data_IF_861607653137
#
_entry.id   IF_861607653137
#
_cell.length_a   1.000
_cell.length_b   1.000
_cell.length_c   1.000
_cell.angle_alpha   90.00
_cell.angle_beta   90.00
_cell.angle_gamma   90.00
#
_symmetry.space_group_name_H-M   'P 1'
#
loop_
_entity.id
_entity.type
_entity.pdbx_description
1 polymer ?
#
# COMPACT_ATOMS: atom_id res chain seq x y z
N UNK A 1 28.03 10.58 42.16
CA UNK A 1 27.76 8.77 41.54
C UNK A 1 27.64 9.15 40.23
N UNK A 2 28.52 8.08 39.55
CA UNK A 2 28.10 8.12 37.91
C UNK A 2 27.01 6.91 37.41
N UNK A 3 25.84 7.92 36.91
CA UNK A 3 25.49 6.72 36.00
C UNK A 3 25.67 6.35 35.13
N UNK A 4 26.75 5.55 34.71
CA UNK A 4 26.88 4.93 33.59
C UNK A 4 25.54 3.93 32.97
N UNK A 5 25.15 4.47 32.19
CA UNK A 5 23.95 3.26 31.26
C UNK A 5 24.52 2.70 30.63
N UNK A 6 24.16 1.25 31.47
CA UNK A 6 24.48 0.27 30.00
C UNK A 6 24.47 -0.10 28.71
N UNK A 7 25.18 0.14 27.88
CA UNK A 7 25.28 0.38 26.42
C UNK A 7 25.24 -1.40 26.16
N UNK A 8 24.04 -1.81 25.48
CA UNK A 8 24.08 -2.99 25.65
C UNK A 8 24.51 -3.36 23.86
N UNK A 9 25.34 -4.02 23.86
CA UNK A 9 25.78 -4.13 22.46
C UNK A 9 24.94 -4.96 21.29
N UNK A 10 24.35 -4.43 20.11
CA UNK A 10 23.85 -5.31 19.32
C UNK A 10 24.89 -5.86 18.37
N UNK A 11 25.22 -7.17 18.00
CA UNK A 11 25.96 -7.40 16.91
C UNK A 11 25.40 -7.13 15.63
N UNK A 12 26.13 -6.33 15.13
CA UNK A 12 25.02 -5.90 13.42
C UNK A 12 26.55 -6.77 12.74
N UNK A 13 25.76 -7.95 11.71
CA UNK A 13 26.25 -8.14 10.53
C UNK A 13 26.60 -7.14 9.35
N UNK A 14 26.53 -6.36 9.17
CA UNK A 14 27.29 -5.62 8.57
C UNK A 14 26.48 -3.87 8.40
N UNK A 15 27.38 -2.83 8.61
CA UNK A 15 26.44 -1.55 8.51
C UNK A 15 27.08 -1.06 7.09
N UNK A 16 25.93 -0.44 6.58
CA UNK A 16 26.15 0.50 5.12
C UNK A 16 25.87 2.04 5.58
N UNK A 17 26.85 2.84 5.82
CA UNK A 17 26.78 4.36 5.48
C UNK A 17 25.91 4.85 4.66
N UNK A 18 24.76 5.08 4.96
CA UNK A 18 24.07 6.24 4.07
C UNK A 18 24.48 7.66 4.58
N UNK A 19 25.53 8.01 3.65
CA UNK A 19 26.01 9.11 4.08
C UNK A 19 25.46 10.53 3.56
N UNK A 20 25.04 10.44 2.40
CA UNK A 20 24.23 11.14 1.65
C UNK A 20 22.64 10.84 0.79
N UNK A 21 22.06 11.88 0.41
CA UNK A 21 20.82 11.55 -0.57
C UNK A 21 20.69 10.69 -1.60
N UNK A 22 22.24 10.80 -2.50
CA UNK A 22 22.56 9.76 -3.66
C UNK A 22 22.81 8.53 -3.19
N UNK A 23 23.61 8.12 -2.73
CA UNK A 23 23.62 6.83 -1.63
C UNK A 23 22.07 6.05 -1.38
N UNK A 24 21.43 7.01 -0.43
CA UNK A 24 20.19 6.54 -0.01
C UNK A 24 19.28 6.41 -1.75
N UNK A 25 19.12 7.06 -2.37
CA UNK A 25 18.26 7.15 -3.90
C UNK A 25 18.96 5.53 -4.09
N UNK A 26 20.39 5.78 -4.62
CA UNK A 26 20.81 4.61 -4.97
C UNK A 26 20.90 3.21 -4.47
N UNK A 27 20.39 3.35 -3.38
CA UNK A 27 20.13 2.23 -2.70
C UNK A 27 18.74 1.39 -2.82
N UNK A 28 17.75 2.73 -2.90
CA UNK A 28 16.31 2.36 -3.12
C UNK A 28 16.45 2.08 -4.44
N UNK A 29 17.36 2.56 -5.75
CA UNK A 29 16.60 1.99 -6.86
C UNK A 29 17.55 1.00 -7.62
N UNK A 30 18.32 0.61 -6.43
CA UNK A 30 19.11 -0.77 -6.65
C UNK A 30 18.29 -1.95 -6.55
N UNK A 31 17.60 -1.76 -4.72
CA UNK A 31 16.76 -2.58 -3.91
C UNK A 31 15.45 -3.01 -4.65
N UNK A 32 15.01 -1.91 -5.73
CA UNK A 32 13.73 -1.85 -6.00
C UNK A 32 12.67 -1.12 -5.38
N UNK A 33 11.57 -0.62 -5.35
CA UNK A 33 10.80 -0.34 -4.12
C UNK A 33 10.16 -1.74 -3.47
N UNK A 34 10.91 -2.16 -3.05
CA UNK A 34 10.58 -3.57 -2.09
C UNK A 34 9.93 -2.82 -1.07
N UNK A 35 8.72 -3.75 -0.36
CA UNK A 35 8.51 -3.40 1.67
C UNK A 35 10.16 -3.77 2.04
N UNK A 36 10.13 -3.13 3.01
CA UNK A 36 11.25 -3.55 4.09
C UNK A 36 11.46 -4.56 4.71
N UNK A 37 10.18 -5.79 4.65
CA UNK A 37 10.41 -6.94 4.89
C UNK A 37 11.01 -7.89 3.63
N UNK A 38 10.69 -7.51 2.56
CA UNK A 38 11.16 -8.37 0.81
C UNK A 38 12.86 -7.87 0.27
N UNK A 39 13.42 -9.03 -0.02
CA UNK A 39 14.25 -8.73 -1.09
C UNK A 39 13.93 -9.37 -2.23
N UNK A 40 13.98 -8.24 -2.90
CA UNK A 40 13.86 -8.17 -4.70
C UNK A 40 15.00 -8.33 -5.75
N UNK A 41 15.29 -8.92 -6.92
CA UNK A 41 16.22 -9.59 -7.69
C UNK A 41 15.50 -9.43 -8.43
N UNK A 42 16.03 -8.80 -9.75
CA UNK A 42 15.39 -8.15 -10.61
C UNK A 42 16.02 -8.62 -11.84
N UNK A 43 15.64 -9.85 -12.59
CA UNK A 43 16.69 -10.41 -14.07
C UNK A 43 16.33 -9.94 -14.89
N UNK A 44 16.63 -10.36 -16.40
CA UNK A 44 16.51 -9.77 -18.22
C UNK A 44 14.87 -10.31 -18.00
N UNK A 45 14.51 -11.52 -17.46
CA UNK A 45 12.91 -11.98 -18.05
C UNK A 45 12.00 -11.87 -17.02
N UNK A 46 12.90 -12.16 -15.82
CA UNK A 46 12.07 -12.41 -14.60
C UNK A 46 12.12 -11.57 -13.16
N UNK A 47 11.64 -11.15 -12.38
CA UNK A 47 11.65 -11.21 -10.85
C UNK A 47 11.90 -12.16 -9.73
N UNK A 48 12.48 -12.10 -8.95
CA UNK A 48 12.45 -13.06 -7.57
C UNK A 48 12.26 -11.98 -6.57
N UNK A 49 11.15 -12.60 -6.16
CA UNK A 49 10.93 -12.16 -4.45
C UNK A 49 11.35 -12.94 -3.13
N UNK A 50 11.65 -12.45 -2.00
CA UNK A 50 11.48 -13.33 -0.96
C UNK A 50 11.08 -12.62 0.48
N UNK A 51 11.14 -13.17 1.56
CA UNK A 51 11.13 -12.35 2.42
C UNK A 51 12.65 -11.97 2.66
N UNK A 52 12.88 -11.12 3.83
CA UNK A 52 14.35 -11.00 4.63
C UNK A 52 14.38 -11.67 5.37
N UNK A 53 13.65 -12.17 6.41
CA UNK A 53 13.13 -12.91 7.63
C UNK A 53 11.86 -14.26 7.24
N UNK A 54 12.15 -15.18 8.29
CA UNK A 54 11.31 -16.13 8.08
C UNK A 54 9.92 -15.97 9.00
N UNK A 55 9.92 -14.72 9.87
CA UNK A 55 8.38 -14.25 9.99
C UNK A 55 7.81 -13.53 8.79
N UNK A 56 8.35 -12.89 8.16
CA UNK A 56 7.48 -12.34 7.43
C UNK A 56 7.31 -13.68 5.76
N UNK A 57 7.50 -14.68 6.25
CA UNK A 57 7.02 -15.67 4.84
C UNK A 57 5.67 -15.98 4.99
N UNK A 58 4.53 -15.63 5.74
CA UNK A 58 3.78 -15.35 5.48
C UNK A 58 2.56 -14.41 4.85
N UNK A 59 3.46 -13.08 4.49
CA UNK A 59 2.97 -12.25 3.44
C UNK A 59 3.41 -11.95 2.42
N UNK A 60 4.06 -13.11 1.83
CA UNK A 60 4.65 -13.54 0.50
C UNK A 60 3.61 -14.60 0.27
N UNK A 61 3.08 -15.17 1.18
CA UNK A 61 1.96 -16.55 0.85
C UNK A 61 0.79 -15.94 0.65
N UNK A 62 0.69 -14.65 1.65
CA UNK A 62 -0.84 -14.16 1.19
C UNK A 62 -1.07 -13.25 -0.03
N UNK A 63 0.35 -12.95 -0.81
CA UNK A 63 0.45 -12.46 -1.81
C UNK A 63 0.46 -13.75 -3.24
N UNK A 64 1.12 -14.93 -2.80
CA UNK A 64 1.12 -15.82 -3.77
C UNK A 64 -0.63 -16.41 -4.21
N UNK A 65 -1.26 -16.47 -2.77
CA UNK A 65 -2.39 -17.11 -2.74
C UNK A 65 -3.38 -16.58 -3.72
N UNK A 66 -2.86 -14.49 -3.51
CA UNK A 66 -4.17 -13.30 -4.05
C UNK A 66 -3.83 -13.70 -5.70
N UNK A 67 -2.60 -14.20 -5.82
CA UNK A 67 -2.46 -14.62 -7.80
C UNK A 67 -3.08 -15.66 -7.84
N UNK A 68 -3.00 -16.54 -7.16
CA UNK A 68 -3.64 -18.23 -7.81
C UNK A 68 -5.20 -17.59 -7.98
N UNK A 69 -6.03 -16.88 -6.61
CA UNK A 69 -7.00 -17.17 -7.41
C UNK A 69 -7.46 -15.95 -8.07
N UNK A 70 -6.77 -15.17 -8.02
CA UNK A 70 -7.51 -13.58 -9.37
C UNK A 70 -6.99 -14.64 -10.43
N UNK A 71 -5.68 -15.33 -11.21
CA UNK A 71 -5.91 -15.76 -12.34
C UNK A 71 -6.82 -17.25 -12.32
N UNK A 72 -7.67 -17.77 -11.66
CA UNK A 72 -8.42 -18.54 -11.29
C UNK A 72 -9.79 -18.03 -11.66
N UNK A 73 -10.01 -16.57 -11.75
CA UNK A 73 -10.70 -15.81 -11.87
C UNK A 73 -10.96 -15.24 -13.56
N UNK A 74 -9.93 -15.70 -13.82
CA UNK A 74 -9.94 -15.00 -15.44
C UNK A 74 -9.52 -13.85 -15.33
N UNK A 75 -8.63 -13.13 -14.17
CA UNK A 75 -8.38 -11.85 -14.22
C UNK A 75 -6.41 -11.77 -15.08
N UNK A 76 -6.55 -10.79 -15.79
CA UNK A 76 -4.71 -10.82 -16.84
C UNK A 76 -3.77 -9.70 -16.47
N UNK A 77 -4.29 -8.72 -16.08
CA UNK A 77 -3.23 -7.42 -15.48
C UNK A 77 -2.56 -7.54 -14.64
N UNK A 78 -1.88 -8.78 -14.33
CA UNK A 78 -1.39 -9.21 -13.31
C UNK A 78 0.25 -9.72 -13.97
N UNK A 79 1.43 -9.68 -13.01
CA UNK A 79 2.75 -10.36 -13.61
C UNK A 79 2.31 -11.89 -13.91
N UNK A 80 2.87 -12.70 -15.54
CA UNK A 80 2.41 -14.29 -14.85
C UNK A 80 3.60 -14.80 -13.79
N UNK A 81 3.00 -15.54 -12.78
CA UNK A 81 3.57 -16.24 -12.15
C UNK A 81 4.65 -17.92 -12.71
N UNK A 82 5.72 -17.39 -12.40
CA UNK A 82 6.26 -18.85 -13.08
C UNK A 82 6.26 -19.92 -11.78
N UNK A 83 7.03 -19.75 -10.69
CA UNK A 83 7.15 -20.63 -9.94
C UNK A 83 6.74 -19.28 -8.21
N UNK A 84 6.30 -20.77 -7.19
CA UNK A 84 5.99 -20.11 -5.96
C UNK A 84 7.33 -20.59 -5.05
N UNK A 85 8.52 -21.30 -5.33
CA UNK A 85 9.51 -21.63 -4.83
C UNK A 85 10.41 -21.90 -5.46
N UNK A 86 11.27 -20.89 -5.72
CA UNK A 86 11.00 -19.16 -4.89
C UNK A 86 10.36 -18.85 -6.12
N UNK A 87 10.02 -17.68 -5.10
CA UNK A 87 8.99 -16.64 -5.65
C UNK A 87 9.29 -16.31 -6.94
N UNK A 88 8.91 -16.46 -8.36
CA UNK A 88 9.23 -16.13 -9.10
C UNK A 88 8.45 -15.42 -10.16
N UNK A 89 8.06 -14.12 -10.94
CA UNK A 89 7.38 -13.61 -11.51
C UNK A 89 7.75 -12.86 -12.30
N UNK A 90 6.61 -12.63 -13.78
CA UNK A 90 7.08 -12.09 -15.39
C UNK A 90 7.90 -10.76 -14.53
N UNK A 91 9.00 -10.10 -15.25
CA UNK A 91 9.55 -8.80 -15.53
C UNK A 91 8.56 -8.22 -16.44
N UNK A 92 7.80 -7.21 -16.03
CA UNK A 92 7.13 -6.39 -16.73
C UNK A 92 7.98 -5.17 -17.22
N UNK A 93 8.00 -4.94 -18.52
CA UNK A 93 8.46 -3.83 -18.87
C UNK A 93 7.79 -2.88 -19.18
N UNK A 94 7.35 -1.53 -18.42
CA UNK A 94 6.95 -0.71 -17.93
C UNK A 94 7.51 0.42 -17.21
N UNK A 95 6.56 1.16 -17.15
CA UNK A 95 7.06 2.37 -16.20
C UNK A 95 5.40 2.78 -14.56
N UNK A 96 6.56 3.18 -14.23
CA UNK A 96 5.62 3.77 -13.27
C UNK A 96 4.61 5.37 -13.77
N UNK A 97 3.42 5.61 -13.02
CA UNK A 97 3.10 6.67 -13.60
C UNK A 97 3.61 7.74 -13.47
N UNK A 98 4.25 8.22 -12.07
CA UNK A 98 5.29 8.94 -11.90
C UNK A 98 6.92 8.75 -12.38
N UNK A 99 7.11 7.91 -13.23
CA UNK A 99 8.16 8.43 -14.52
C UNK A 99 8.08 8.71 -15.30
N UNK A 100 6.82 9.33 -15.73
CA UNK A 100 6.45 9.61 -17.34
C UNK A 100 7.39 11.52 -16.83
N UNK A 101 7.86 11.46 -17.32
CA UNK A 101 8.17 13.36 -17.80
C UNK A 101 7.13 13.60 -18.94
N UNK A 102 7.24 14.83 -18.86
CA UNK A 102 6.42 15.66 -19.88
C UNK A 102 5.31 14.89 -20.34
N UNK A 103 4.07 14.68 -19.57
CA UNK A 103 3.01 13.46 -19.91
C UNK A 103 1.64 14.58 -20.36
N UNK A 104 1.07 14.91 -21.52
CA UNK A 104 0.06 15.48 -22.01
C UNK A 104 -1.17 15.16 -21.48
N UNK A 105 -1.96 15.75 -21.02
CA UNK A 105 -3.26 15.52 -20.28
C UNK A 105 -4.05 14.83 -20.48
N UNK A 106 -4.19 14.38 -21.75
CA UNK A 106 -5.11 13.22 -22.99
C UNK A 106 -4.00 12.26 -22.30
N UNK A 107 -3.06 11.48 -22.63
CA UNK A 107 -2.45 10.73 -22.45
C UNK A 107 -2.58 9.95 -20.67
N UNK A 108 -2.17 11.17 -19.61
CA UNK A 108 -2.54 11.24 -18.16
C UNK A 108 -3.90 10.48 -17.98
N UNK A 109 -5.31 11.23 -17.77
CA UNK A 109 -6.60 11.01 -18.86
C UNK A 109 -6.69 9.38 -18.63
N UNK A 110 -6.00 9.00 -20.44
CA UNK A 110 -6.20 7.42 -20.51
C UNK A 110 -5.31 6.64 -19.96
N UNK A 111 -4.31 6.98 -19.10
CA UNK A 111 -3.66 5.99 -18.44
C UNK A 111 -4.77 5.61 -17.09
N UNK A 112 -5.21 6.43 -16.27
CA UNK A 112 -5.80 6.80 -15.20
C UNK A 112 -7.69 5.74 -15.67
N UNK A 113 -7.94 6.32 -17.04
CA UNK A 113 -8.75 5.38 -17.50
C UNK A 113 -8.96 4.39 -17.39
N UNK A 114 -7.74 3.61 -17.96
CA UNK A 114 -7.61 2.04 -18.20
C UNK A 114 -7.12 1.66 -17.04
N UNK A 115 -6.19 2.28 -15.86
CA UNK A 115 -6.38 1.99 -14.44
C UNK A 115 -7.70 1.36 -13.58
N UNK A 116 -8.86 2.40 -14.13
CA UNK A 116 -9.68 2.52 -13.25
C UNK A 116 -10.79 1.02 -14.22
N UNK A 117 -10.79 1.27 -15.19
CA UNK A 117 -11.28 -0.29 -16.34
C UNK A 117 -10.90 -1.31 -15.13
N UNK A 118 -9.40 -1.56 -15.48
CA UNK A 118 -8.69 -2.66 -15.27
C UNK A 118 -9.19 -3.20 -13.50
N UNK A 119 -9.38 -2.08 -12.96
CA UNK A 119 -9.72 -2.55 -11.54
C UNK A 119 -11.28 -2.45 -11.48
N UNK A 120 -12.33 -2.08 -12.64
CA UNK A 120 -13.29 -2.57 -12.38
C UNK A 120 -13.74 -4.16 -12.47
N UNK A 121 -12.70 -4.49 -14.07
CA UNK A 121 -12.87 -5.74 -14.04
C UNK A 121 -12.70 -6.80 -13.21
N UNK A 122 -11.52 -6.35 -12.43
CA UNK A 122 -10.84 -7.45 -11.39
C UNK A 122 -11.99 -7.45 -10.49
N UNK A 123 -12.88 -6.15 -9.98
CA UNK A 123 -14.06 -5.90 -9.00
C UNK A 123 -15.29 -6.76 -9.11
N UNK A 124 -15.17 -7.08 -10.41
CA UNK A 124 -16.79 -7.48 -11.42
C UNK A 124 -16.34 -8.97 -11.10
N UNK A 125 -15.37 -9.68 -11.14
CA UNK A 125 -15.14 -11.03 -11.44
C UNK A 125 -15.43 -12.22 -9.84
N UNK A 126 -15.39 -11.51 -9.27
CA UNK A 126 -15.95 -12.34 -7.81
C UNK A 126 -16.96 -11.10 -7.15
N UNK A 127 -18.01 -11.23 -6.74
CA UNK A 127 -18.81 -10.60 -5.76
C UNK A 127 -19.60 -11.57 -4.38
N UNK A 128 -19.25 -11.58 -3.26
CA UNK A 128 -19.83 -12.01 -2.30
C UNK A 128 -20.93 -10.65 -1.59
N UNK A 129 -21.61 -11.15 -0.65
CA UNK A 129 -22.42 -10.36 0.65
C UNK A 129 -21.14 -9.38 1.44
N UNK A 130 -21.23 -8.92 2.02
CA UNK A 130 -20.06 -8.14 2.32
C UNK A 130 -20.28 -8.63 4.42
N UNK A 131 -19.68 -7.99 5.19
CA UNK A 131 -19.77 -8.22 6.36
C UNK A 131 -19.34 -7.29 7.53
N UNK A 132 -20.44 -6.49 7.87
CA UNK A 132 -20.34 -5.18 8.80
C UNK A 132 -18.90 -4.89 9.63
N UNK A 133 -18.45 -6.27 10.26
CA UNK A 133 -17.59 -6.05 11.10
C UNK A 133 -16.43 -6.23 10.58
N UNK A 134 -16.01 -6.73 9.27
CA UNK A 134 -14.61 -6.74 8.62
C UNK A 134 -14.74 -5.17 7.80
N UNK A 135 -15.74 -4.19 7.68
CA UNK A 135 -15.74 -2.99 7.01
C UNK A 135 -15.51 -2.52 8.26
N UNK A 136 -16.51 -2.17 9.56
CA UNK A 136 -15.87 -1.54 10.66
C UNK A 136 -13.98 -1.91 10.88
N UNK A 137 -13.73 -3.16 11.10
CA UNK A 137 -12.30 -3.11 11.10
C UNK A 137 -11.60 -2.89 10.45
N UNK A 138 -11.67 -2.66 9.31
CA UNK A 138 -10.22 -2.11 8.49
C UNK A 138 -10.80 -0.45 8.30
N UNK A 139 -12.29 0.04 8.60
CA UNK A 139 -11.97 1.47 8.42
C UNK A 139 -12.23 2.43 9.88
N UNK A 140 -12.17 2.06 10.70
CA UNK A 140 -12.59 2.49 12.11
C UNK A 140 -11.64 1.72 13.06
N UNK A 141 -12.03 0.48 13.40
CA UNK A 141 -10.74 -0.14 14.60
C UNK A 141 -9.40 -0.07 14.08
N UNK A 142 -9.04 -0.14 12.99
CA UNK A 142 -7.54 0.04 12.16
C UNK A 142 -7.08 1.81 12.80
N UNK A 143 -7.91 2.35 11.97
CA UNK A 143 -7.68 3.89 12.19
C UNK A 143 -7.49 4.37 13.84
N UNK A 144 -8.18 3.79 14.47
CA UNK A 144 -8.45 4.42 15.50
C UNK A 144 -6.99 4.17 16.47
N UNK A 145 -7.14 2.78 16.33
CA UNK A 145 -5.74 1.73 17.10
C UNK A 145 -4.31 2.47 16.20
N UNK A 146 -4.15 2.89 15.18
CA UNK A 146 -3.13 4.10 14.59
C UNK A 146 -3.01 5.22 15.21
N UNK A 147 -4.40 5.82 15.51
CA UNK A 147 -3.93 7.00 15.82
C UNK A 147 -3.97 6.99 17.61
N UNK A 148 -4.63 6.23 18.29
CA UNK A 148 -3.93 5.71 19.55
C UNK A 148 -2.53 5.77 19.51
N UNK A 149 -1.75 4.95 18.60
CA UNK A 149 -0.59 4.61 18.81
C UNK A 149 0.73 5.95 18.56
N UNK A 150 -0.35 6.62 17.64
CA UNK A 150 0.22 7.83 17.36
C UNK A 150 0.10 9.34 18.59
N UNK A 151 -0.78 9.32 19.42
CA UNK A 151 -0.98 10.54 20.37
C UNK A 151 -0.33 10.83 21.37
N UNK A 152 0.81 9.42 21.81
CA UNK A 152 1.94 9.27 22.43
C UNK A 152 2.98 10.14 22.34
N UNK A 153 2.46 10.87 20.93
CA UNK A 153 4.25 11.48 19.86
C UNK A 153 3.77 13.06 20.15
N UNK A 154 2.53 13.13 19.95
CA UNK A 154 1.85 13.96 19.02
C UNK A 154 1.42 14.93 21.10
N UNK A 155 1.90 15.98 21.25
CA UNK A 155 2.12 16.88 22.22
C UNK A 155 0.15 17.17 22.36
N UNK A 156 -0.44 16.88 23.30
CA UNK A 156 -1.95 17.62 23.31
C UNK A 156 -2.95 16.79 22.96
N UNK A 157 -2.68 15.75 22.09
CA UNK A 157 -3.78 15.61 20.96
C UNK A 157 -4.99 14.80 21.32
N UNK A 158 -4.79 14.21 22.64
CA UNK A 158 -6.11 13.72 23.04
C UNK A 158 -6.94 14.85 23.81
N UNK A 159 -6.12 15.62 24.24
CA UNK A 159 -6.86 16.97 25.60
C UNK A 159 -7.44 18.19 24.19
N UNK A 160 -6.75 18.68 22.97
CA UNK A 160 -7.08 19.84 22.08
C UNK A 160 -8.45 19.63 20.79
N UNK A 161 -8.72 20.65 21.26
CA UNK A 161 -10.15 20.32 20.33
C UNK A 161 -9.44 20.60 18.63
N UNK A 162 -8.91 21.73 18.80
CA UNK A 162 -8.24 22.14 17.31
C UNK A 162 -6.76 22.48 17.12
N UNK A 163 -6.30 22.00 16.41
CA UNK A 163 -5.37 21.73 15.38
C UNK A 163 -4.69 23.44 14.64
N UNK A 164 -3.78 23.89 14.38
CA UNK A 164 -3.63 24.46 13.48
C UNK A 164 -2.53 23.80 12.93
N UNK A 165 -2.74 23.39 10.92
CA UNK A 165 -1.83 22.91 10.39
C UNK A 165 -1.59 23.32 9.51
N UNK A 166 -0.48 24.10 8.81
CA UNK A 166 -0.27 25.09 7.60
C UNK A 166 -1.18 26.28 7.85
N UNK A 167 -1.18 26.69 8.50
CA UNK A 167 -2.11 27.80 9.10
C UNK A 167 -3.53 28.00 9.03
N UNK A 168 -3.94 26.33 8.62
CA UNK A 168 -5.15 26.38 8.77
C UNK A 168 -6.03 25.93 10.10
N UNK A 169 -6.92 26.30 10.36
CA UNK A 169 -7.51 25.97 11.84
C UNK A 169 -8.13 24.04 11.41
N UNK A 170 -8.03 23.02 11.84
CA UNK A 170 -8.28 21.62 11.85
C UNK A 170 -9.07 20.84 12.83
N UNK A 171 -10.20 20.66 12.92
CA UNK A 171 -11.20 19.72 13.69
C UNK A 171 -10.53 18.55 14.44
N UNK A 172 -9.77 18.49 15.74
CA UNK A 172 -9.87 16.70 15.86
C UNK A 172 -10.88 16.23 16.46
N UNK A 173 -11.04 15.06 15.38
CA UNK A 173 -12.34 14.64 15.49
C UNK A 173 -11.97 13.45 16.60
N UNK A 174 -10.85 12.92 17.15
CA UNK A 174 -10.74 12.33 18.14
C UNK A 174 -11.05 13.09 19.29
N UNK A 175 -10.33 14.20 19.73
CA UNK A 175 -11.06 15.59 21.08
C UNK A 175 -12.28 14.15 21.23
N UNK A 176 -13.00 14.09 22.82
CA UNK A 176 -13.70 13.51 23.74
C UNK A 176 -13.99 12.53 22.99
N UNK A 177 -13.47 11.21 22.54
CA UNK A 177 -13.83 9.95 21.38
C UNK A 177 -15.24 9.69 21.29
N UNK A 178 -15.27 11.14 20.10
CA UNK A 178 -16.46 11.22 19.52
C UNK A 178 -17.23 10.37 18.76
N UNK A 179 -17.50 9.58 19.76
CA UNK A 179 -18.43 7.90 19.24
C UNK A 179 -19.49 8.42 17.95
N UNK A 180 -20.16 8.79 18.05
CA UNK A 180 -20.96 9.34 17.27
C UNK A 180 -20.63 9.58 15.47
N UNK A 181 -19.43 10.46 15.59
CA UNK A 181 -19.11 10.28 14.09
C UNK A 181 -18.54 9.04 14.01
N UNK A 182 -17.90 8.05 14.47
CA UNK A 182 -17.44 6.93 13.83
C UNK A 182 -18.29 5.88 13.95
N UNK A 183 -19.92 6.54 14.04
CA UNK A 183 -20.97 5.36 14.41
C UNK A 183 -21.75 5.59 12.32
N UNK A 184 -21.64 7.33 12.50
CA UNK A 184 -22.15 7.78 11.21
C UNK A 184 -21.02 7.35 10.19
N UNK A 185 -19.89 7.52 10.46
CA UNK A 185 -18.92 7.21 8.98
C UNK A 185 -19.11 5.05 9.17
N UNK A 186 -19.25 4.89 10.11
CA UNK A 186 -19.34 3.35 9.32
C UNK A 186 -20.47 2.78 8.89
N UNK A 187 -21.31 3.76 9.08
CA UNK A 187 -22.74 3.03 8.00
C UNK A 187 -23.21 3.36 7.07
N UNK A 188 -22.43 5.20 6.64
CA UNK A 188 -21.54 5.81 5.22
C UNK A 188 -21.10 4.58 4.53
N UNK A 189 -19.63 4.25 5.07
CA UNK A 189 -19.09 3.40 4.52
C UNK A 189 -19.52 2.07 4.04
N UNK A 190 -20.57 1.48 4.90
CA UNK A 190 -20.95 -0.20 4.96
C UNK A 190 -21.10 -0.65 3.06
N UNK A 191 -20.96 -1.00 2.47
CA UNK A 191 -21.72 -1.71 1.63
C UNK A 191 -21.89 -2.64 1.67
N UNK A 192 -22.96 -3.22 1.05
CA UNK A 192 -23.91 -4.41 0.71
C UNK A 192 -22.67 -5.86 0.08
N UNK A 193 -21.61 -5.30 -0.33
CA UNK A 193 -20.91 -6.47 -1.39
C UNK A 193 -19.76 -6.56 -1.19
N UNK A 194 -19.30 -7.42 -1.15
CA UNK A 194 -17.34 -7.45 -1.16
C UNK A 194 -17.11 -7.96 -2.95
N UNK A 195 -16.07 -7.45 -3.43
CA UNK A 195 -15.64 -7.78 -4.39
C UNK A 195 -14.28 -8.03 -4.66
N UNK A 196 -14.23 -8.74 -5.75
CA UNK A 196 -12.46 -9.49 -5.73
C UNK A 196 -11.51 -7.85 -5.53
N UNK A 197 -10.59 -8.31 -4.77
CA UNK A 197 -9.63 -6.29 -4.86
C UNK A 197 -8.07 -6.87 -4.91
N UNK A 198 -7.79 -5.32 -5.51
CA UNK A 198 -6.28 -5.69 -5.31
C UNK A 198 -6.02 -5.43 -3.69
N UNK A 199 -6.04 -4.66 -3.16
CA UNK A 199 -6.09 -3.98 -1.60
C UNK A 199 -4.83 -3.86 -1.49
N UNK A 200 -4.33 -2.61 -2.36
CA UNK A 200 -3.00 -1.74 -2.03
C UNK A 200 -2.75 -1.29 -3.94
N UNK A 201 -3.67 -0.72 -4.59
CA UNK A 201 -3.30 -0.46 -6.26
C UNK A 201 -2.96 0.92 -5.76
N UNK A 202 -2.17 1.42 -5.09
CA UNK A 202 -1.23 2.56 -5.37
C UNK A 202 -0.58 2.67 -6.62
N UNK A 203 -0.18 3.79 -6.95
CA UNK A 203 0.73 4.21 -8.42
C UNK A 203 2.20 3.24 -7.93
N UNK A 204 2.85 2.85 -7.11
CA UNK A 204 3.97 2.19 -7.41
C UNK A 204 3.99 0.70 -7.23
N UNK A 205 2.73 0.42 -6.70
CA UNK A 205 2.71 -0.92 -7.30
C UNK A 205 1.61 -1.47 -8.91
N UNK A 206 1.93 -0.32 -9.39
CA UNK A 206 1.35 -0.51 -10.90
C UNK A 206 1.98 0.07 -12.03
N UNK A 207 2.44 -0.78 -12.73
CA UNK A 207 3.21 -0.53 -14.05
C UNK A 207 2.45 -0.28 -15.71
N UNK A 208 3.10 0.68 -16.18
CA UNK A 208 1.77 0.85 -17.17
C UNK A 208 2.78 0.49 -18.60
N UNK A 209 2.68 -0.20 -19.18
CA UNK A 209 2.89 -0.30 -21.04
C UNK A 209 2.62 0.22 -21.57
N UNK A 210 3.40 -0.26 -22.53
CA UNK A 210 4.09 0.87 -23.86
C UNK A 210 2.60 1.21 -24.49
N UNK A 211 1.35 0.76 -24.34
CA UNK A 211 0.03 0.15 -25.25
C UNK A 211 -0.56 0.64 -24.17
N UNK A 212 -0.32 1.37 -23.10
CA UNK A 212 -0.65 2.23 -21.71
C UNK A 212 -1.75 1.28 -20.93
N UNK A 213 -1.47 0.12 -21.38
CA UNK A 213 -1.97 -1.25 -20.23
C UNK A 213 -1.82 -1.20 -19.04
N UNK A 214 -2.38 -1.16 -17.99
CA UNK A 214 -1.37 -1.47 -16.44
C UNK A 214 -1.81 -2.75 -16.22
N UNK A 215 -0.48 -2.96 -15.40
CA UNK A 215 -0.45 -4.27 -14.86
C UNK A 215 0.13 -4.46 -13.49
N UNK A 216 -0.96 -4.74 -12.71
CA UNK A 216 -0.90 -4.37 -11.44
C UNK A 216 0.11 -5.73 -9.91
N UNK A 217 0.78 -5.06 -9.49
CA UNK A 217 1.34 -5.93 -8.89
C UNK A 217 1.48 -5.63 -7.44
N UNK A 218 2.61 -6.80 -5.92
CA UNK A 218 2.17 -6.50 -4.77
C UNK A 218 0.94 -6.25 -4.35
N UNK A 219 0.15 -7.32 -3.90
CA UNK A 219 -0.81 -6.94 -3.93
C UNK A 219 -0.82 -7.08 -2.57
N UNK A 220 -2.33 -6.66 -1.30
CA UNK A 220 -1.88 -7.14 -0.47
C UNK A 220 -2.27 -8.36 0.29
N UNK A 221 -3.58 -9.24 -0.72
CA UNK A 221 -3.63 -10.25 -0.26
C UNK A 221 -4.53 -11.13 0.94
N UNK A 222 -5.14 -9.41 1.41
CA UNK A 222 -5.98 -9.69 2.96
C UNK A 222 -7.21 -8.88 3.01
N UNK A 223 -8.02 -8.92 3.25
CA UNK A 223 -9.15 -7.89 4.13
C UNK A 223 -9.48 -7.95 5.13
N UNK A 224 -9.87 -6.75 6.29
CA UNK A 224 -9.46 -7.23 7.95
C UNK A 224 -8.40 -8.26 8.21
N UNK A 225 -8.99 -9.47 8.77
CA UNK A 225 -8.47 -10.22 9.25
C UNK A 225 -8.18 -11.41 8.50
N UNK A 226 -8.72 -11.57 7.16
CA UNK A 226 -9.39 -12.81 6.21
C UNK A 226 -8.16 -12.92 5.02
N UNK A 227 -7.67 -13.43 4.83
CA UNK A 227 -6.60 -13.77 4.03
C UNK A 227 -7.08 -14.59 2.78
N UNK A 228 -7.46 -13.49 1.39
CA UNK A 228 -8.42 -13.81 0.56
C UNK A 228 -8.14 -12.91 -0.34
N UNK A 229 -9.32 -12.56 -1.72
CA UNK A 229 -9.25 -11.75 -3.09
C UNK A 229 -10.13 -10.50 -2.40
N UNK A 230 -11.34 -11.06 -1.53
CA UNK A 230 -12.11 -9.73 -1.35
C UNK A 230 -12.44 -9.08 -0.54
N UNK A 231 -13.08 -8.04 -0.77
CA UNK A 231 -12.85 -7.26 0.25
C UNK A 231 -14.12 -5.77 -0.62
N UNK A 232 -13.68 -4.64 -0.08
CA UNK A 232 -14.20 -3.73 -0.43
C UNK A 232 -14.14 -2.52 -1.44
N UNK A 233 -14.08 -3.18 -2.65
CA UNK A 233 -14.10 -1.75 -4.41
C UNK A 233 -13.33 -0.69 -3.39
N UNK A 234 -14.57 -0.13 -2.57
CA UNK A 234 -13.96 1.62 -2.38
C UNK A 234 -12.55 1.62 -1.82
N UNK A 235 -12.05 0.51 -1.22
CA UNK A 235 -10.49 0.73 -0.65
C UNK A 235 -9.48 0.53 -1.66
N UNK A 236 -9.56 -0.43 -2.66
CA UNK A 236 -9.08 0.28 -3.96
C UNK A 236 -9.33 1.54 -4.69
N UNK A 237 -10.39 2.01 -4.70
CA UNK A 237 -10.62 3.67 -5.38
C UNK A 237 -9.67 4.04 -4.77
N UNK A 238 -10.06 4.28 -3.40
CA UNK A 238 -9.34 5.30 -2.07
C UNK A 238 -7.61 5.46 -2.63
N UNK A 239 -7.05 4.32 -2.87
CA UNK A 239 -5.48 3.74 -3.06
C UNK A 239 -4.89 4.47 -4.03
N UNK A 240 -6.09 4.25 -5.09
CA UNK A 240 -5.63 5.34 -6.56
C UNK A 240 -5.25 6.57 -6.50
N UNK A 241 -7.06 7.13 -5.75
CA UNK A 241 -7.34 8.58 -5.48
C UNK A 241 -6.04 9.02 -4.52
N UNK A 242 -5.63 8.32 -3.36
CA UNK A 242 -4.84 8.63 -2.42
C UNK A 242 -3.38 8.91 -2.91
N UNK A 243 -3.11 8.15 -3.63
CA UNK A 243 -2.04 8.06 -4.86
C UNK A 243 -1.98 9.53 -5.76
N UNK A 244 -2.74 9.57 -6.43
CA UNK A 244 -3.15 10.36 -7.62
C UNK A 244 -3.57 12.17 -6.76
N UNK A 245 -3.83 12.06 -5.63
CA UNK A 245 -4.25 13.32 -5.10
C UNK A 245 -3.28 13.82 -3.98
N UNK A 246 -3.35 12.53 -3.33
CA UNK A 246 -2.42 12.64 -2.07
C UNK A 246 -0.83 12.70 -2.22
N UNK A 247 -0.17 12.69 -3.63
CA UNK A 247 0.95 12.83 -3.48
C UNK A 247 1.69 11.34 -2.49
N UNK A 248 0.89 10.25 -2.54
CA UNK A 248 1.65 9.19 -1.55
C UNK A 248 3.25 8.80 -1.62
N UNK A 249 3.07 8.34 -3.15
CA UNK A 249 4.35 7.99 -3.83
C UNK A 249 5.11 8.81 -3.41
N UNK A 250 5.39 10.39 -4.09
CA UNK A 250 6.44 11.13 -3.94
C UNK A 250 6.76 11.13 -2.49
N UNK A 251 5.36 11.16 -0.91
CA UNK A 251 5.93 11.44 -0.17
C UNK A 251 6.42 9.91 0.32
N UNK A 252 6.06 8.34 -0.04
CA UNK A 252 6.89 7.80 0.27
C UNK A 252 8.12 7.31 -0.23
N UNK A 253 9.13 8.25 -1.19
CA UNK A 253 10.18 8.53 -1.77
C UNK A 253 10.95 9.51 -1.26
N UNK A 254 10.09 10.39 -0.43
CA UNK A 254 10.59 11.05 0.19
C UNK A 254 11.26 12.76 -0.36
N UNK A 255 10.65 12.69 -1.23
CA UNK A 255 10.69 13.77 -2.45
C UNK A 255 9.30 14.47 -2.17
N UNK A 256 9.63 15.21 -1.22
CA UNK A 256 8.61 16.67 -0.39
C UNK A 256 9.74 17.50 0.02
N UNK A 257 9.37 18.95 0.08
CA UNK A 257 9.55 20.11 0.33
C UNK A 257 8.87 19.83 2.04
N UNK A 258 9.65 20.26 3.20
CA UNK A 258 8.69 20.63 4.50
C UNK A 258 8.65 22.26 3.93
#
# INVERSE_FOLDING_TARGET
SNNLKSFHHQKVDSIRELGDFSTIEDSYNRIGYGRYFNKIQIKNKYVLKKSIDKNYNHLIRKELNWYEQVSKIGYKDIPKIYSKKPFKMERIKGKHLFQFKDLNFKVFNKIVENILLSLNDLHSRKVILSNKNDIKDVYINKTLNRLKSVSKIIPNFSSTETFTINGKKCKNYLFNENKKIFDEINNFLYNKNFNSIHGDPTLSNILIKKNLKPIFFDPRGYFANKTNILGDKYYDFSKVYYSLVGNYDLFNRRKFKL
#
